data_IF_495839929478
#
_entry.id   IF_495839929478
#
_cell.length_a   1.000
_cell.length_b   1.000
_cell.length_c   1.000
_cell.angle_alpha   90.00
_cell.angle_beta   90.00
_cell.angle_gamma   90.00
#
_symmetry.space_group_name_H-M   'P 1'
#
loop_
_entity.id
_entity.type
_entity.pdbx_description
1 polymer ?
#
# COMPACT_ATOMS: atom_id res chain seq x y z
N UNK A 1 37.11 8.53 -13.22
CA UNK A 1 36.03 7.69 -13.43
C UNK A 1 34.96 8.20 -12.65
N UNK A 2 33.72 9.16 -13.15
CA UNK A 2 33.12 9.84 -12.44
C UNK A 2 31.77 9.21 -12.16
N UNK A 3 31.22 8.87 -10.97
CA UNK A 3 30.02 7.91 -10.83
C UNK A 3 29.24 8.80 -10.80
N UNK A 4 28.34 9.04 -12.07
CA UNK A 4 26.86 10.04 -11.82
C UNK A 4 26.02 9.39 -11.42
N UNK A 5 25.70 10.16 -9.65
CA UNK A 5 24.65 9.62 -9.48
C UNK A 5 23.28 9.41 -9.45
N UNK A 6 22.70 9.06 -10.71
CA UNK A 6 21.41 9.56 -10.95
C UNK A 6 20.59 9.53 -9.83
N UNK A 7 19.90 10.71 -9.66
CA UNK A 7 18.92 10.73 -8.31
C UNK A 7 17.86 10.28 -8.65
N UNK A 8 17.62 9.36 -8.66
CA UNK A 8 16.27 8.18 -8.89
C UNK A 8 15.69 9.11 -7.84
N UNK A 9 14.62 9.61 -8.09
CA UNK A 9 13.44 9.71 -7.06
C UNK A 9 12.50 9.01 -6.35
N UNK A 10 12.47 8.76 -5.33
CA UNK A 10 11.59 7.54 -5.31
C UNK A 10 10.42 8.34 -4.35
N UNK A 11 9.55 8.16 -4.89
CA UNK A 11 7.96 8.47 -4.53
C UNK A 11 7.61 7.93 -3.41
N UNK A 12 6.97 8.55 -1.93
CA UNK A 12 6.78 7.70 -1.36
C UNK A 12 5.02 8.26 -1.02
N UNK A 13 4.64 7.11 -0.83
CA UNK A 13 2.95 6.88 -0.59
C UNK A 13 2.68 6.61 0.47
N UNK A 14 2.07 7.21 1.31
CA UNK A 14 1.37 6.42 2.71
C UNK A 14 -0.20 6.21 2.60
N UNK A 15 -0.77 5.23 2.63
CA UNK A 15 -1.76 4.43 2.20
C UNK A 15 -2.98 4.65 3.03
N UNK A 16 -4.17 4.86 3.36
CA UNK A 16 -5.07 4.91 4.01
C UNK A 16 -6.08 3.57 4.30
N UNK A 17 -6.94 3.12 4.24
CA UNK A 17 -7.62 2.18 4.81
C UNK A 17 -9.00 2.99 3.90
N UNK A 18 -9.49 3.89 3.54
CA UNK A 18 -10.20 4.61 3.33
C UNK A 18 -10.23 3.98 1.49
N UNK A 19 -8.90 3.68 1.17
CA UNK A 19 -8.81 3.50 -0.58
C UNK A 19 -9.79 2.05 -0.63
N UNK A 20 -9.79 0.92 0.30
CA UNK A 20 -11.06 0.02 0.23
C UNK A 20 -11.96 -0.14 0.45
N UNK A 21 -12.64 1.43 0.67
CA UNK A 21 -13.57 1.85 1.02
C UNK A 21 -15.01 2.22 -0.10
N UNK A 22 -13.88 3.09 -0.68
CA UNK A 22 -14.39 4.04 -2.32
C UNK A 22 -15.11 3.21 -3.13
N UNK A 23 -15.58 2.01 -3.07
CA UNK A 23 -16.22 1.24 -4.19
C UNK A 23 -17.62 1.96 -5.16
N UNK A 24 -17.59 3.19 -4.68
CA UNK A 24 -18.81 3.76 -4.80
C UNK A 24 -17.95 5.41 -5.87
N UNK A 25 -16.46 5.84 -5.20
CA UNK A 25 -16.09 6.95 -5.78
C UNK A 25 -15.38 7.33 -6.57
N UNK A 26 -15.72 6.81 -7.94
CA UNK A 26 -15.13 6.81 -9.42
C UNK A 26 -13.55 5.87 -9.39
N UNK A 27 -12.94 5.47 -8.62
CA UNK A 27 -11.90 4.73 -8.72
C UNK A 27 -12.06 3.16 -9.82
N UNK A 28 -13.22 2.82 -9.72
CA UNK A 28 -13.46 1.83 -10.82
C UNK A 28 -13.07 0.45 -10.07
N UNK A 29 -11.86 0.46 -8.77
CA UNK A 29 -11.47 -0.86 -8.61
C UNK A 29 -11.85 -1.72 -7.76
N UNK A 30 -12.87 -2.33 -8.08
CA UNK A 30 -14.15 -3.87 -8.03
C UNK A 30 -15.24 -3.12 -7.06
N UNK A 31 -16.05 -4.46 -7.29
CA UNK A 31 -17.05 -3.99 -7.07
C UNK A 31 -17.55 -4.38 -5.11
N UNK A 32 -16.32 -5.41 -4.64
CA UNK A 32 -15.90 -5.79 -3.39
C UNK A 32 -14.71 -5.42 -2.70
N UNK A 33 -14.43 -5.84 -1.23
CA UNK A 33 -12.99 -5.23 -0.73
C UNK A 33 -12.00 -6.36 -1.25
N UNK A 34 -12.00 -7.29 -1.62
CA UNK A 34 -11.06 -8.26 -2.21
C UNK A 34 -10.74 -8.16 -3.54
N UNK A 35 -11.42 -7.56 -4.29
CA UNK A 35 -11.07 -7.40 -5.60
C UNK A 35 -10.38 -6.00 -5.81
N UNK A 36 -10.83 -4.78 -4.74
CA UNK A 36 -10.02 -3.55 -4.84
C UNK A 36 -8.45 -3.53 -4.14
N UNK A 37 -8.71 -4.80 -3.00
CA UNK A 37 -7.11 -4.96 -2.55
C UNK A 37 -6.18 -5.62 -3.88
N UNK A 38 -6.67 -6.80 -4.45
CA UNK A 38 -6.32 -7.50 -5.21
C UNK A 38 -5.66 -6.56 -6.67
N UNK A 39 -6.47 -5.38 -7.25
CA UNK A 39 -6.07 -4.24 -7.85
C UNK A 39 -5.26 -3.43 -7.53
N UNK A 40 -5.13 -2.96 -6.10
CA UNK A 40 -4.22 -1.93 -5.74
C UNK A 40 -3.06 -3.42 -5.52
N UNK A 41 -2.97 -4.33 -5.25
CA UNK A 41 -1.68 -4.83 -5.06
C UNK A 41 -1.21 -4.79 -6.44
N UNK A 42 -1.78 -5.12 -7.65
CA UNK A 42 -1.40 -5.49 -8.79
C UNK A 42 -0.46 -4.19 -9.37
N UNK A 43 -0.98 -2.95 -8.76
CA UNK A 43 -0.68 -1.69 -8.84
C UNK A 43 0.67 -1.40 -8.39
N UNK A 44 0.67 -1.16 -7.33
CA UNK A 44 1.62 -1.73 -6.13
C UNK A 44 2.86 -2.70 -6.85
N UNK A 45 2.58 -3.24 -7.28
CA UNK A 45 3.75 -4.25 -7.74
C UNK A 45 4.14 -4.12 -9.36
N UNK A 46 3.60 -3.61 -10.25
CA UNK A 46 3.60 -2.43 -11.01
C UNK A 46 4.67 -1.08 -11.03
N UNK A 47 4.14 -0.71 -9.98
CA UNK A 47 5.25 0.84 -9.60
C UNK A 47 6.53 0.57 -9.02
N UNK A 48 6.47 -1.16 -8.67
CA UNK A 48 7.55 -1.28 -7.78
C UNK A 48 9.31 -1.53 -8.47
N UNK A 49 8.36 -2.44 -9.89
CA UNK A 49 9.76 -2.98 -11.25
C UNK A 49 9.75 -1.74 -11.43
N UNK A 50 9.39 0.00 -11.53
CA UNK A 50 9.92 0.48 -11.96
C UNK A 50 11.37 1.62 -10.92
N UNK A 51 11.22 0.37 -9.94
CA UNK A 51 12.26 0.69 -8.95
C UNK A 51 12.27 2.37 -8.28
N UNK A 52 11.24 3.09 -8.42
CA UNK A 52 11.21 4.40 -7.97
C UNK A 52 9.65 4.95 -6.95
N UNK A 53 9.17 3.30 -6.33
CA UNK A 53 8.26 3.63 -5.20
C UNK A 53 7.90 3.22 -4.44
N UNK A 54 7.45 3.75 -2.78
CA UNK A 54 7.68 3.05 -1.46
C UNK A 54 6.32 3.31 -1.13
N UNK A 55 5.94 2.59 -0.91
CA UNK A 55 3.94 2.27 0.57
C UNK A 55 4.33 2.30 1.57
N UNK A 56 4.19 2.98 2.18
CA UNK A 56 4.03 2.68 3.97
C UNK A 56 2.51 3.00 4.06
N UNK A 57 2.29 2.25 5.32
CA UNK A 57 1.31 2.44 6.07
C UNK A 57 1.46 1.97 8.25
N UNK A 58 1.02 2.66 8.85
CA UNK A 58 1.71 2.83 10.49
C UNK A 58 0.86 1.19 10.47
N UNK A 59 1.11 1.35 12.13
CA UNK A 59 0.66 -0.08 12.19
C UNK A 59 -1.14 -0.20 12.59
N UNK A 60 -1.07 0.89 12.79
CA UNK A 60 -3.20 1.24 13.89
C UNK A 60 -3.66 0.85 12.12
N UNK A 61 -3.05 1.52 11.08
CA UNK A 61 -3.92 1.87 9.79
C UNK A 61 -3.93 -0.42 9.13
N UNK A 62 -2.73 -0.81 9.81
CA UNK A 62 -3.21 -2.18 9.37
C UNK A 62 -3.66 -3.03 10.10
N UNK A 63 -4.18 -2.70 11.18
CA UNK A 63 -5.08 -3.31 12.27
C UNK A 63 -6.25 -2.51 11.72
N UNK A 64 -6.44 -1.89 11.31
CA UNK A 64 -7.50 -1.16 10.91
C UNK A 64 -8.24 -1.96 9.67
N UNK A 65 -7.40 -1.98 8.75
CA UNK A 65 -7.48 -2.83 7.42
C UNK A 65 -7.59 -4.38 7.60
N UNK A 66 -6.96 -4.85 8.77
CA UNK A 66 -7.29 -6.14 9.18
C UNK A 66 -8.90 -6.39 9.44
N UNK A 67 -9.29 -5.18 10.04
CA UNK A 67 -10.57 -5.59 11.13
C UNK A 67 -12.03 -5.69 9.48
N UNK A 68 -11.42 -4.93 8.11
CA UNK A 68 -12.43 -5.56 7.44
C UNK A 68 -12.44 -6.82 6.98
N UNK A 69 -11.77 -7.99 7.50
CA UNK A 69 -11.76 -9.73 7.11
C UNK A 69 -12.35 -10.54 8.60
N UNK A 70 -13.07 -11.39 8.34
CA UNK A 70 -13.45 -12.49 9.01
C UNK A 70 -12.24 -13.02 9.44
N UNK A 71 -11.73 -13.57 8.51
CA UNK A 71 -10.71 -14.40 8.15
C UNK A 71 -9.61 -13.52 7.09
N UNK A 72 -8.46 -13.29 8.56
CA UNK A 72 -7.06 -12.39 8.19
C UNK A 72 -6.58 -13.29 7.67
N UNK A 73 -6.30 -14.38 7.31
CA UNK A 73 -5.33 -15.41 7.00
C UNK A 73 -5.69 -15.76 5.59
N UNK A 74 -6.38 -14.77 5.38
CA UNK A 74 -6.35 -15.06 3.24
C UNK A 74 -5.20 -14.99 2.42
N UNK A 75 -4.86 -15.19 1.35
CA UNK A 75 -3.60 -15.63 0.75
C UNK A 75 -3.32 -14.04 0.04
N UNK A 76 -4.60 -13.55 -0.59
CA UNK A 76 -4.75 -11.81 -1.11
C UNK A 76 -4.07 -10.73 0.37
N UNK A 77 -4.34 -11.01 1.39
CA UNK A 77 -3.91 -10.05 2.09
C UNK A 77 -2.93 -10.08 2.38
N UNK A 78 -2.30 -10.94 2.38
CA UNK A 78 -0.66 -11.62 2.85
C UNK A 78 -0.50 -11.04 1.50
N UNK A 79 -0.63 -11.60 0.17
CA UNK A 79 0.35 -10.89 -0.87
C UNK A 79 -0.07 -9.60 -1.11
N UNK A 80 -0.81 -8.47 -0.68
CA UNK A 80 -0.76 -6.95 -0.49
C UNK A 80 0.06 -6.47 0.99
N UNK A 81 -0.04 -6.79 2.04
CA UNK A 81 0.85 -7.14 3.02
C UNK A 81 2.45 -7.08 2.65
N UNK A 82 2.78 -7.89 1.85
CA UNK A 82 4.19 -8.27 1.50
C UNK A 82 4.25 -6.90 0.55
N UNK A 83 3.90 -5.94 0.27
CA UNK A 83 3.91 -4.85 -0.97
C UNK A 83 4.41 -3.34 0.34
N UNK A 84 4.07 -3.73 1.63
CA UNK A 84 4.13 -2.38 2.19
C UNK A 84 4.93 -2.53 3.18
N UNK A 85 5.18 -1.55 3.44
CA UNK A 85 6.37 -0.62 4.59
C UNK A 85 5.89 -0.58 5.81
N UNK A 86 6.16 -1.05 6.87
CA UNK A 86 5.17 -0.87 7.99
C UNK A 86 5.94 0.45 9.23
N UNK A 87 6.02 1.38 9.08
CA UNK A 87 6.63 2.41 9.62
C UNK A 87 5.16 3.30 10.46
N UNK A 88 5.86 3.51 11.61
CA UNK A 88 5.31 4.56 12.80
C UNK A 88 5.81 5.92 12.72
N UNK A 89 4.92 7.13 12.68
CA UNK A 89 5.64 8.14 12.77
C UNK A 89 6.27 8.59 14.02
N UNK A 90 7.45 9.25 14.11
CA UNK A 90 8.02 9.55 14.75
C UNK A 90 8.05 10.73 15.92
N UNK A 91 7.19 10.09 16.73
CA UNK A 91 6.92 11.31 17.59
C UNK A 91 7.85 12.63 18.18
N UNK A 92 9.27 12.14 17.79
CA UNK A 92 9.91 13.16 18.50
C UNK A 92 10.18 14.52 17.56
N UNK A 93 9.32 14.01 16.21
CA UNK A 93 9.46 15.27 15.12
C UNK A 93 8.01 15.91 15.13
N UNK A 94 6.93 15.50 15.89
CA UNK A 94 6.20 16.22 16.03
C UNK A 94 6.03 17.39 16.81
#
# INVERSE_FOLDING_TARGET
MQILRYNIRMDKYILDTNLFFNMGSGLNMGRDTETVVKNITQLIKKNKTIGSVIFFMPPCIIDEFLSFFENKNQSFINDFLSQITIKSPDYHKI
#
